data_IF_054986802331
#
_entry.id   IF_054986802331
#
_cell.length_a   1.000
_cell.length_b   1.000
_cell.length_c   1.000
_cell.angle_alpha   90.00
_cell.angle_beta   90.00
_cell.angle_gamma   90.00
#
_symmetry.space_group_name_H-M   'P 1'
#
loop_
_entity.id
_entity.type
_entity.pdbx_description
1 polymer ?
#
# COMPACT_ATOMS: atom_id res chain seq x y z
N UNK A 1 24.06 -20.12 29.12
CA UNK A 1 22.91 -20.63 28.25
C UNK A 1 23.10 -19.86 26.90
N UNK A 2 23.39 -20.25 25.75
CA UNK A 2 23.48 -19.94 24.95
C UNK A 2 22.25 -19.20 23.82
N UNK A 3 22.32 -17.66 23.44
CA UNK A 3 21.55 -17.10 23.06
C UNK A 3 20.85 -17.75 21.49
N UNK A 4 19.44 -18.29 21.13
CA UNK A 4 19.16 -18.77 20.07
C UNK A 4 19.19 -17.37 18.85
N UNK A 5 20.06 -17.09 18.04
CA UNK A 5 19.48 -16.02 17.47
C UNK A 5 18.47 -16.37 16.23
N UNK A 6 17.29 -15.38 16.15
CA UNK A 6 16.26 -16.11 15.44
C UNK A 6 16.49 -16.00 13.87
N UNK A 7 16.40 -17.12 13.25
CA UNK A 7 16.13 -16.80 11.68
C UNK A 7 15.63 -15.93 10.78
N UNK A 8 15.93 -15.12 10.21
CA UNK A 8 15.24 -14.35 9.01
C UNK A 8 14.19 -15.10 8.94
N UNK A 9 13.34 -14.21 9.05
CA UNK A 9 12.06 -14.87 7.92
C UNK A 9 11.84 -15.14 6.40
N UNK A 10 11.81 -15.87 6.19
CA UNK A 10 11.66 -16.56 4.94
C UNK A 10 10.68 -15.33 3.57
N UNK A 11 11.47 -14.63 2.48
CA UNK A 11 10.15 -13.82 1.98
C UNK A 11 9.37 -14.71 1.01
N UNK A 12 8.40 -14.31 1.20
CA UNK A 12 6.78 -15.18 0.55
C UNK A 12 7.27 -14.96 -1.17
N UNK A 13 7.28 -16.26 -1.89
CA UNK A 13 7.69 -16.13 -2.73
C UNK A 13 6.97 -15.76 -3.49
N UNK A 14 7.57 -14.82 -4.56
CA UNK A 14 7.43 -14.09 -5.80
C UNK A 14 5.91 -14.46 -6.85
N UNK A 15 4.73 -14.44 -6.43
CA UNK A 15 3.70 -14.59 -7.42
C UNK A 15 3.72 -13.87 -8.70
N UNK A 16 4.92 -15.19 -9.24
CA UNK A 16 4.81 -14.78 -11.19
C UNK A 16 3.48 -14.77 -11.61
N UNK A 17 2.70 -13.47 -12.36
CA UNK A 17 1.26 -13.96 -12.59
C UNK A 17 1.23 -14.28 -13.81
N UNK A 18 1.16 -15.12 -14.51
CA UNK A 18 1.19 -15.96 -15.18
C UNK A 18 -0.09 -15.54 -16.10
N UNK A 19 0.07 -15.41 -18.08
CA UNK A 19 -0.62 -15.35 -19.04
C UNK A 19 -1.67 -15.36 -18.95
N UNK A 20 -3.12 -14.29 -19.15
CA UNK A 20 -3.76 -14.05 -19.46
C UNK A 20 -4.97 -14.33 -18.17
N UNK A 21 -5.06 -13.58 -17.30
CA UNK A 21 -6.12 -12.92 -16.43
C UNK A 21 -7.15 -12.11 -17.02
N UNK A 22 -8.52 -12.52 -17.70
CA UNK A 22 -9.57 -11.59 -17.96
C UNK A 22 -9.75 -10.01 -17.37
N UNK A 23 -9.49 -9.18 -18.21
CA UNK A 23 -9.50 -7.51 -17.61
C UNK A 23 -10.90 -7.83 -16.42
N UNK A 24 -10.24 -7.20 -15.21
CA UNK A 24 -11.32 -7.38 -13.69
C UNK A 24 -11.62 -6.23 -14.13
N UNK A 25 -13.12 -5.73 -14.16
CA UNK A 25 -14.09 -4.41 -13.52
C UNK A 25 -14.38 -4.29 -12.58
N UNK A 26 -14.83 -3.10 -11.75
CA UNK A 26 -15.51 -2.92 -11.31
C UNK A 26 -16.95 -2.15 -11.06
N UNK A 27 -17.90 -2.26 -10.51
CA UNK A 27 -18.83 -1.30 -11.20
C UNK A 27 -19.87 -0.45 -9.99
N UNK A 28 -20.25 0.45 -10.03
CA UNK A 28 -21.34 1.35 -8.97
C UNK A 28 -22.32 1.50 -9.86
N UNK A 29 -23.34 1.03 -9.03
CA UNK A 29 -24.68 0.78 -9.78
C UNK A 29 -25.58 2.28 -9.22
N UNK A 30 -26.09 3.16 -9.38
CA UNK A 30 -26.91 4.12 -8.50
C UNK A 30 -28.27 3.31 -8.72
N UNK A 31 -29.36 4.30 -7.46
CA UNK A 31 -30.62 3.93 -7.59
C UNK A 31 -31.49 4.03 -8.65
N UNK A 32 -31.04 4.76 -9.56
CA UNK A 32 -31.91 5.23 -10.78
C UNK A 32 -31.18 4.42 -12.08
N UNK A 33 -30.24 3.20 -11.39
CA UNK A 33 -30.31 2.13 -12.32
C UNK A 33 -28.63 2.89 -13.33
N UNK A 34 -28.37 4.05 -13.07
CA UNK A 34 -26.95 4.59 -13.90
C UNK A 34 -26.05 3.62 -13.52
N UNK A 35 -25.08 3.21 -14.37
CA UNK A 35 -23.92 2.28 -13.83
C UNK A 35 -22.64 3.24 -14.15
N UNK A 36 -21.10 2.87 -13.45
CA UNK A 36 -20.18 3.53 -13.48
C UNK A 36 -19.18 2.24 -13.60
N UNK A 37 -18.34 1.73 -14.53
CA UNK A 37 -17.42 1.25 -14.31
C UNK A 37 -15.75 1.34 -14.37
N UNK A 38 -15.32 0.66 -14.01
CA UNK A 38 -13.50 0.66 -14.00
C UNK A 38 -13.00 -0.34 -14.17
N UNK A 39 -11.55 0.07 -14.21
CA UNK A 39 -10.09 -1.00 -14.10
C UNK A 39 -10.30 -1.49 -12.99
N UNK A 40 -10.59 -2.64 -12.38
CA UNK A 40 -10.26 -3.75 -11.11
C UNK A 40 -8.91 -3.89 -11.20
N UNK A 41 -7.56 -3.67 -10.69
CA UNK A 41 -6.46 -3.90 -10.39
C UNK A 41 -5.77 -5.47 -10.00
N UNK A 42 -5.32 -6.64 -10.58
CA UNK A 42 -5.29 -7.84 -10.11
C UNK A 42 -4.57 -7.41 -8.40
N UNK A 43 -4.03 -5.89 -8.43
CA UNK A 43 -3.24 -6.23 -7.27
C UNK A 43 -3.61 -5.14 -6.11
N UNK A 44 -4.96 -4.78 -6.52
CA UNK A 44 -5.79 -4.26 -5.81
C UNK A 44 -6.45 -5.22 -4.32
N UNK A 45 -6.23 -4.58 -3.67
CA UNK A 45 -6.81 -5.30 -1.98
C UNK A 45 -8.18 -5.91 -2.02
N UNK A 46 -8.85 -4.69 -2.59
CA UNK A 46 -10.50 -4.11 -2.58
C UNK A 46 -11.25 -4.26 -3.40
N UNK A 47 -11.97 -4.64 -4.04
CA UNK A 47 -12.98 -4.12 -4.87
C UNK A 47 -13.98 -3.08 -4.45
N UNK A 48 -14.28 -1.72 -5.08
CA UNK A 48 -15.09 -0.62 -4.61
C UNK A 48 -16.09 -0.57 -5.35
N UNK A 49 -16.64 -2.20 -5.99
CA UNK A 49 -18.33 -2.45 -6.73
C UNK A 49 -19.20 -2.14 -5.89
N UNK A 50 -20.30 -1.05 -6.06
CA UNK A 50 -21.32 -1.10 -4.98
C UNK A 50 -22.59 -0.86 -5.26
N UNK A 51 -23.55 -1.03 -5.27
CA UNK A 51 -24.83 -1.26 -6.05
C UNK A 51 -25.72 -0.45 -5.07
N UNK A 52 -27.08 0.42 -5.42
CA UNK A 52 -27.96 1.10 -4.79
C UNK A 52 -27.35 2.28 -4.36
N UNK A 53 -26.20 3.20 -4.75
CA UNK A 53 -25.86 4.00 -4.57
C UNK A 53 -26.85 5.74 -4.48
N UNK A 54 -27.41 6.17 -4.00
CA UNK A 54 -28.11 7.81 -4.50
C UNK A 54 -27.35 8.16 -5.18
N UNK A 55 -27.89 8.81 -6.51
CA UNK A 55 -27.00 9.65 -7.15
C UNK A 55 -26.40 10.63 -6.65
N UNK A 56 -27.03 11.57 -6.13
CA UNK A 56 -25.90 12.46 -5.42
C UNK A 56 -24.83 12.24 -4.83
N UNK A 57 -25.02 10.83 -4.33
CA UNK A 57 -23.25 10.21 -3.38
C UNK A 57 -22.71 9.67 -4.63
N UNK A 58 -23.04 9.49 -5.53
CA UNK A 58 -22.11 9.00 -7.02
C UNK A 58 -20.56 9.40 -6.71
N UNK A 59 -20.64 10.92 -6.48
CA UNK A 59 -19.32 11.84 -6.95
C UNK A 59 -18.35 11.66 -5.45
N UNK A 60 -18.61 11.67 -4.20
CA UNK A 60 -18.44 10.86 -2.92
C UNK A 60 -17.82 9.14 -3.03
N UNK A 61 -18.49 8.67 -4.01
CA UNK A 61 -18.10 7.07 -3.90
C UNK A 61 -17.56 7.34 -4.70
N UNK A 62 -16.99 7.53 -6.29
CA UNK A 62 -15.97 7.92 -7.10
C UNK A 62 -14.76 8.08 -6.16
N UNK A 63 -14.78 9.00 -5.88
CA UNK A 63 -13.49 9.83 -5.07
C UNK A 63 -13.21 9.09 -4.07
N UNK A 64 -13.70 8.10 -3.35
CA UNK A 64 -13.56 6.61 -2.31
C UNK A 64 -13.32 5.47 -3.13
N UNK A 65 -13.08 6.04 -4.96
CA UNK A 65 -11.93 4.57 -5.05
C UNK A 65 -10.93 5.01 -5.11
N UNK A 66 -10.20 3.90 -4.11
CA UNK A 66 -8.63 3.96 -3.71
C UNK A 66 -8.26 1.89 -3.94
N UNK A 67 -7.52 1.99 -5.36
CA UNK A 67 -6.63 0.69 -4.91
C UNK A 67 -5.04 0.87 -4.47
N UNK A 68 -5.30 -0.02 -3.25
CA UNK A 68 -3.33 0.01 -2.49
C UNK A 68 -3.30 -1.73 -2.38
N UNK A 69 -2.39 -1.44 -2.56
CA UNK A 69 -1.24 -2.92 -2.06
C UNK A 69 -0.34 -2.60 -1.17
N UNK A 70 -0.75 -3.07 0.10
CA UNK A 70 0.48 -2.63 1.41
C UNK A 70 1.70 -3.67 1.29
N UNK A 71 2.79 -3.30 1.73
CA UNK A 71 4.07 -4.11 1.85
C UNK A 71 4.46 -3.89 3.63
N UNK A 72 4.47 -4.27 4.43
CA UNK A 72 4.83 -4.40 5.54
C UNK A 72 6.53 -3.90 6.12
N UNK A 73 6.02 -3.22 6.91
CA UNK A 73 7.10 -2.64 7.05
C UNK A 73 8.40 -3.29 8.53
N UNK A 74 8.99 -2.80 9.28
CA UNK A 74 9.92 -3.23 9.98
C UNK A 74 9.42 -3.08 11.43
N UNK A 75 9.49 -4.12 12.52
CA UNK A 75 9.33 -3.75 13.59
C UNK A 75 10.36 -3.99 14.60
N UNK A 76 10.14 -2.44 15.52
CA UNK A 76 11.58 -2.21 16.04
C UNK A 76 10.86 -1.84 17.67
N UNK A 77 11.86 -1.69 18.44
CA UNK A 77 10.88 -1.00 19.96
C UNK A 77 11.00 0.35 19.81
N UNK A 78 10.00 1.43 20.39
CA UNK A 78 10.02 2.10 20.70
C UNK A 78 9.11 2.71 21.72
N UNK A 79 9.58 4.06 22.22
CA UNK A 79 8.75 4.83 23.30
C UNK A 79 7.42 5.92 22.58
N UNK A 80 6.09 5.60 22.93
CA UNK A 80 4.93 6.25 22.19
C UNK A 80 4.86 7.53 23.66
N UNK A 81 4.34 8.76 22.91
CA UNK A 81 3.53 9.48 23.72
C UNK A 81 2.72 9.45 24.51
N UNK A 82 1.77 8.46 23.95
CA UNK A 82 0.64 8.31 24.80
C UNK A 82 0.88 6.93 25.34
N UNK A 83 1.89 5.89 25.37
CA UNK A 83 2.12 5.02 26.73
C UNK A 83 2.56 5.48 27.97
N UNK A 84 1.61 5.05 29.09
CA UNK A 84 2.15 5.54 30.63
C UNK A 84 2.77 4.65 31.11
N UNK A 85 3.10 3.27 30.90
CA UNK A 85 3.89 2.50 31.28
C UNK A 85 5.30 2.85 31.45
N UNK A 86 5.78 3.56 30.99
CA UNK A 86 7.35 3.82 30.27
C UNK A 86 8.05 2.80 29.95
N UNK A 87 7.29 2.02 29.41
CA UNK A 87 7.83 0.94 28.28
C UNK A 87 7.92 0.68 27.11
N UNK A 88 8.89 0.80 26.38
CA UNK A 88 8.73 0.54 24.91
C UNK A 88 8.14 -0.96 24.58
N UNK A 89 7.49 -0.26 23.42
CA UNK A 89 6.42 -1.16 22.75
C UNK A 89 6.88 -1.53 21.23
N UNK A 90 6.65 -2.90 20.30
CA UNK A 90 7.13 -3.00 19.59
C UNK A 90 6.14 -2.26 18.34
N UNK A 91 6.52 -1.51 17.29
CA UNK A 91 6.36 -0.86 16.49
C UNK A 91 6.92 -1.26 14.90
N UNK A 92 5.70 -1.28 13.73
CA UNK A 92 6.14 -1.45 12.64
C UNK A 92 6.01 -0.21 12.61
N UNK A 93 7.37 0.03 11.96
CA UNK A 93 7.79 1.45 11.23
C UNK A 93 8.36 1.22 9.84
N UNK A 94 8.08 2.48 9.14
CA UNK A 94 8.17 2.44 7.43
C UNK A 94 7.73 1.23 6.47
N UNK A 95 6.40 1.08 7.11
CA UNK A 95 5.62 0.33 5.82
C UNK A 95 5.40 1.27 4.77
N UNK A 96 5.09 0.39 4.18
CA UNK A 96 4.92 1.16 2.58
C UNK A 96 3.70 0.73 1.99
N UNK A 97 3.08 1.36 0.94
CA UNK A 97 1.78 1.00 0.34
C UNK A 97 1.86 1.78 -1.02
N UNK A 98 1.45 0.91 -2.26
CA UNK A 98 0.98 1.52 -3.64
C UNK A 98 0.13 1.44 -3.18
N UNK A 99 -0.59 3.35 -3.86
CA UNK A 99 -1.83 3.48 -3.74
C UNK A 99 -2.03 4.72 -5.18
N UNK A 100 -3.33 3.76 -5.84
CA UNK A 100 -3.94 5.07 -6.88
C UNK A 100 -5.15 5.74 -6.17
N UNK A 101 -5.94 6.51 -6.89
CA UNK A 101 -7.19 7.36 -6.70
C UNK A 101 -7.22 7.68 -7.73
N UNK A 102 -7.86 7.02 -8.73
CA UNK A 102 -8.18 7.18 -10.21
C UNK A 102 -8.87 8.70 -10.22
N UNK A 103 -9.98 9.39 -8.94
CA UNK A 103 -10.75 10.39 -9.00
C UNK A 103 -10.42 11.00 -8.41
N UNK A 104 -9.25 11.11 -7.43
CA UNK A 104 -8.75 12.42 -6.78
C UNK A 104 -8.56 13.45 -7.07
N UNK A 105 -8.81 14.81 -6.59
CA UNK A 105 -8.86 16.22 -7.63
C UNK A 105 -7.37 16.05 -7.76
N UNK A 106 -6.18 15.68 -7.03
CA UNK A 106 -4.94 15.80 -7.44
C UNK A 106 -4.50 14.35 -8.56
N UNK A 107 -4.17 15.27 -9.47
CA UNK A 107 -4.18 14.18 -10.67
C UNK A 107 -3.12 13.35 -10.81
N UNK A 108 -1.91 13.74 -9.78
CA UNK A 108 -0.58 13.00 -9.71
C UNK A 108 -1.31 11.68 -9.02
N UNK A 109 -2.27 11.56 -7.99
CA UNK A 109 -2.81 10.31 -7.61
C UNK A 109 -3.52 9.64 -8.46
N UNK A 110 -3.76 9.40 -9.52
CA UNK A 110 -4.75 9.16 -10.09
C UNK A 110 -3.48 8.04 -10.76
N UNK A 111 -2.79 7.73 -10.69
CA UNK A 111 -1.23 7.02 -10.99
C UNK A 111 -0.59 6.16 -9.78
N UNK A 112 -0.52 5.06 -10.17
CA UNK A 112 -0.12 4.13 -8.61
C UNK A 112 1.16 5.04 -8.28
N UNK A 113 1.52 4.68 -6.77
CA UNK A 113 2.48 5.49 -6.66
C UNK A 113 2.83 5.10 -5.18
N UNK A 114 3.97 4.95 -4.56
CA UNK A 114 4.46 4.31 -3.45
C UNK A 114 4.01 5.40 -1.96
N UNK A 115 3.46 5.12 -1.08
CA UNK A 115 3.49 5.61 -0.06
C UNK A 115 4.27 5.57 1.14
N UNK A 116 5.38 5.91 1.87
CA UNK A 116 6.34 4.94 3.36
C UNK A 116 5.02 5.69 4.42
N UNK A 117 4.92 5.12 5.37
CA UNK A 117 4.60 5.87 6.73
C UNK A 117 6.19 6.02 7.20
N UNK A 118 6.63 7.29 7.48
CA UNK A 118 7.61 7.39 8.08
C UNK A 118 7.04 7.35 9.94
N UNK A 119 7.75 6.64 10.78
CA UNK A 119 7.25 6.38 11.95
C UNK A 119 6.77 7.92 12.42
N UNK A 120 5.81 8.22 13.53
CA UNK A 120 5.20 9.55 13.98
C UNK A 120 5.95 10.12 15.18
N UNK A 121 5.56 10.69 15.93
CA UNK A 121 6.03 11.13 17.49
C UNK A 121 6.50 10.03 18.28
N UNK A 122 7.25 8.90 17.71
CA UNK A 122 8.24 7.95 18.28
C UNK A 122 9.43 8.66 18.97
N UNK A 123 10.11 7.62 20.08
CA UNK A 123 11.21 7.91 20.41
C UNK A 123 12.33 6.83 20.21
N UNK A 124 13.46 6.69 19.95
CA UNK A 124 13.78 4.94 20.71
C UNK A 124 15.06 5.92 21.21
N UNK A 125 14.91 5.74 22.81
CA UNK A 125 15.90 6.37 24.18
C UNK A 125 17.13 4.80 24.61
N UNK A 126 18.20 5.19 25.15
CA UNK A 126 18.43 4.50 26.05
C UNK A 126 18.95 3.17 24.97
N UNK A 127 19.41 3.52 23.65
CA UNK A 127 20.07 2.23 22.64
C UNK A 127 21.62 2.31 23.18
N UNK A 128 21.60 1.03 23.90
CA UNK A 128 23.23 0.46 23.85
C UNK A 128 23.87 -0.30 22.52
N UNK A 129 24.74 -0.45 22.37
CA UNK A 129 25.21 -0.84 21.33
C UNK A 129 24.36 -1.99 20.81
N UNK A 130 24.22 -2.79 21.10
CA UNK A 130 23.18 -3.93 20.38
C UNK A 130 22.02 -3.42 19.98
N UNK A 131 21.27 -2.28 20.71
CA UNK A 131 19.73 -1.42 20.55
C UNK A 131 20.30 -0.37 18.61
N UNK A 132 21.67 0.16 18.81
CA UNK A 132 21.81 0.91 18.10
C UNK A 132 22.34 -0.13 16.60
N UNK A 133 22.62 -1.55 16.91
CA UNK A 133 23.17 -2.09 15.59
C UNK A 133 21.60 -2.67 14.97
N UNK A 134 20.35 -3.18 15.96
CA UNK A 134 19.40 -3.80 15.57
C UNK A 134 17.95 -2.67 14.98
N UNK A 135 18.92 -0.96 15.13
CA UNK A 135 18.24 -0.45 14.77
C UNK A 135 18.34 -0.10 13.22
N UNK A 136 20.02 -0.05 12.88
CA UNK A 136 20.90 -0.13 11.45
C UNK A 136 20.21 -1.60 10.96
N UNK A 137 20.13 -2.56 11.54
CA UNK A 137 20.10 -3.32 10.70
C UNK A 137 18.20 -3.42 10.30
N UNK A 138 17.24 -2.45 11.02
CA UNK A 138 16.08 -2.68 10.52
C UNK A 138 16.18 -1.58 9.49
N UNK A 139 16.80 -0.31 9.22
CA UNK A 139 16.87 0.45 8.42
C UNK A 139 17.36 -0.55 7.19
N UNK A 140 18.43 -1.05 6.77
CA UNK A 140 18.65 -1.62 6.00
C UNK A 140 17.60 -2.38 5.94
N UNK A 141 17.20 -2.69 6.01
CA UNK A 141 15.72 -4.23 5.81
C UNK A 141 15.23 -3.26 5.07
N UNK A 142 14.37 -2.28 5.74
CA UNK A 142 13.63 -1.70 4.58
C UNK A 142 14.20 -1.45 3.70
N UNK A 143 15.09 -0.65 3.44
CA UNK A 143 15.70 0.14 2.30
C UNK A 143 16.09 -0.95 1.18
N UNK A 144 16.40 -2.44 1.53
CA UNK A 144 16.70 -3.46 0.53
C UNK A 144 15.29 -4.00 -0.03
N UNK A 145 13.93 -3.92 0.89
CA UNK A 145 12.54 -3.95 0.66
C UNK A 145 12.12 -2.86 -0.64
N UNK A 146 11.98 -1.66 -0.73
CA UNK A 146 12.02 -0.65 -1.24
C UNK A 146 12.88 -1.02 -2.45
N UNK A 147 13.89 -1.09 -2.90
CA UNK A 147 14.82 -1.20 -3.59
C UNK A 147 14.43 -2.42 -4.35
N UNK A 148 14.32 -3.57 -3.59
CA UNK A 148 14.53 -5.18 -4.15
C UNK A 148 13.17 -5.82 -4.78
N UNK A 149 11.93 -4.89 -3.81
CA UNK A 149 10.45 -5.64 -4.45
C UNK A 149 9.45 -4.34 -4.43
N UNK A 150 9.14 -3.24 -3.93
CA UNK A 150 8.71 -2.45 -4.12
C UNK A 150 8.71 -1.26 -5.23
N UNK A 151 9.67 -0.98 -5.93
CA UNK A 151 10.11 -0.36 -7.14
C UNK A 151 10.21 -1.56 -7.92
N UNK A 152 10.62 -2.83 -8.15
CA UNK A 152 10.23 -3.24 -8.94
C UNK A 152 8.72 -3.43 -9.05
N UNK A 153 7.68 -3.58 -8.64
CA UNK A 153 6.43 -3.77 -8.41
C UNK A 153 5.52 -2.78 -8.35
N UNK A 154 6.14 -1.38 -8.29
CA UNK A 154 5.27 0.00 -8.77
C UNK A 154 5.70 -0.04 -10.27
N UNK A 155 6.63 -0.39 -10.78
CA UNK A 155 6.69 -0.26 -11.95
C UNK A 155 5.89 -1.35 -12.95
N UNK A 156 5.74 -2.70 -12.66
CA UNK A 156 4.72 -3.41 -13.19
C UNK A 156 3.90 -2.90 -12.82
N UNK A 157 3.12 -2.08 -12.05
CA UNK A 157 1.79 -1.75 -11.38
C UNK A 157 1.59 -0.60 -12.65
N UNK A 158 2.38 0.00 -12.70
CA UNK A 158 2.40 1.65 -13.23
C UNK A 158 2.39 1.23 -15.15
N UNK A 159 2.55 0.06 -15.34
CA UNK A 159 3.34 -0.26 -16.55
C UNK A 159 1.42 -1.39 -17.36
N UNK A 160 1.35 -2.07 -16.25
CA UNK A 160 -0.59 -2.45 -15.86
C UNK A 160 -1.46 -1.13 -16.09
N UNK A 161 -1.52 -0.69 -15.31
CA UNK A 161 -2.33 0.52 -15.25
C UNK A 161 -2.07 1.52 -16.63
N UNK A 162 -1.00 1.88 -17.11
CA UNK A 162 -0.91 2.26 -18.26
C UNK A 162 -1.70 1.49 -19.55
N UNK A 163 -1.12 0.48 -19.65
CA UNK A 163 -1.60 -0.20 -20.43
C UNK A 163 -3.21 -0.18 -20.77
N UNK A 164 -4.14 0.03 -19.45
CA UNK A 164 -5.47 0.17 -19.28
C UNK A 164 -6.15 1.34 -19.66
N UNK A 165 -5.62 2.49 -19.09
CA UNK A 165 -5.64 3.88 -19.15
C UNK A 165 -5.05 4.58 -20.37
N UNK A 166 -4.42 4.21 -20.84
CA UNK A 166 -3.93 4.51 -22.33
C UNK A 166 -4.49 4.44 -23.56
N UNK A 167 -5.40 3.33 -23.76
CA UNK A 167 -6.36 2.61 -25.09
C UNK A 167 -7.59 4.25 -24.59
N UNK A 168 -7.75 5.20 -23.46
CA UNK A 168 -9.23 5.63 -23.74
C UNK A 168 -9.03 6.88 -24.06
N UNK A 169 -8.90 6.99 -25.12
CA UNK A 169 -9.18 8.81 -26.21
C UNK A 169 -10.44 8.77 -25.58
N UNK A 170 -11.32 9.17 -24.72
CA UNK A 170 -12.30 9.23 -24.34
C UNK A 170 -12.94 8.65 -22.97
N UNK A 171 -11.96 9.23 -21.68
CA UNK A 171 -12.42 9.22 -20.53
C UNK A 171 -11.78 9.68 -19.78
N UNK A 172 -11.47 11.23 -19.60
CA UNK A 172 -11.01 12.28 -18.75
C UNK A 172 -12.33 12.21 -17.69
N UNK A 173 -12.32 12.17 -16.83
CA UNK A 173 -13.92 12.94 -16.00
C UNK A 173 -13.65 14.34 -16.37
#
# INVERSE_FOLDING_TARGET
>A
MKPTVPSPAALPATESYGTARSVRQWAITTTTGEQITGYLPPWAAEDPSEQDVPPQKLAARLADVCHYKEFPGQVLRAYSPGNVTDEPEELEVMSSSITCTPYAPAPELALPVATVRVAGEYWMTDLDPTGVANLVAGLRAVADRLDHVVIPQLNDIRADWTTHHTSGAGARP
#
